data_IF_039404528726
#
_entry.id   IF_039404528726
#
_cell.length_a   1.000
_cell.length_b   1.000
_cell.length_c   1.000
_cell.angle_alpha   90.00
_cell.angle_beta   90.00
_cell.angle_gamma   90.00
#
_symmetry.space_group_name_H-M   'P 1'
#
loop_
_entity.id
_entity.type
_entity.pdbx_description
1 polymer ?
#
# COMPACT_ATOMS: atom_id res chain seq x y z
N UNK A 1 -0.20 -16.02 17.97
CA UNK A 1 0.83 -16.10 16.78
C UNK A 1 0.43 -15.44 15.07
N UNK A 2 1.22 -15.60 14.72
CA UNK A 2 1.09 -14.59 13.51
C UNK A 2 1.03 -15.65 12.22
N UNK A 3 0.21 -15.67 11.15
CA UNK A 3 0.01 -16.61 10.54
C UNK A 3 0.10 -15.68 8.88
N UNK A 4 -0.12 -16.55 7.78
CA UNK A 4 0.33 -15.94 6.55
C UNK A 4 -1.26 -14.91 6.50
N UNK A 5 -1.03 -14.13 5.68
CA UNK A 5 -2.31 -12.84 5.23
C UNK A 5 -2.99 -13.42 4.04
N UNK A 6 -3.27 -14.88 4.10
CA UNK A 6 -4.15 -15.07 3.25
C UNK A 6 -5.73 -14.09 2.70
N UNK A 7 -6.15 -13.14 3.62
CA UNK A 7 -7.06 -12.77 4.07
C UNK A 7 -7.53 -11.18 3.40
N UNK A 8 -7.62 -11.18 2.46
CA UNK A 8 -8.45 -9.83 2.02
C UNK A 8 -8.79 -8.78 2.48
N UNK A 9 -9.41 -9.44 3.78
CA UNK A 9 -9.72 -7.92 5.20
C UNK A 9 -8.44 -7.29 5.40
N UNK A 10 -7.51 -7.90 5.05
CA UNK A 10 -6.04 -7.27 5.62
C UNK A 10 -5.52 -6.32 4.85
N UNK A 11 -5.45 -6.84 3.38
CA UNK A 11 -4.91 -6.08 2.01
C UNK A 11 -5.73 -4.57 2.09
N UNK A 12 -7.43 -4.89 1.95
CA UNK A 12 -8.14 -4.03 1.94
C UNK A 12 -8.04 -2.77 3.41
N UNK A 13 -7.72 -3.31 4.21
CA UNK A 13 -7.63 -2.18 5.29
C UNK A 13 -6.23 -1.58 4.84
N UNK A 14 -5.36 -2.53 4.84
CA UNK A 14 -3.88 -1.42 4.02
C UNK A 14 -4.65 -0.57 2.99
N UNK A 15 -5.49 -1.00 2.24
CA UNK A 15 -5.61 0.35 1.36
C UNK A 15 -6.20 1.23 1.22
N UNK A 16 -6.98 1.17 2.32
CA UNK A 16 -7.97 2.35 3.04
C UNK A 16 -7.22 3.36 4.11
N UNK A 17 -6.25 2.31 5.01
CA UNK A 17 -4.84 3.38 5.74
C UNK A 17 -4.03 3.84 4.80
N UNK A 18 -3.52 3.77 3.31
CA UNK A 18 -2.81 4.58 2.42
C UNK A 18 -3.95 5.07 1.43
N UNK A 19 -5.27 5.57 1.78
CA UNK A 19 -5.80 6.48 1.16
C UNK A 19 -6.12 7.37 2.02
N UNK A 20 -6.00 7.32 3.30
CA UNK A 20 -6.48 8.37 4.16
C UNK A 20 -4.76 9.13 4.19
N UNK A 21 -4.05 8.37 4.28
CA UNK A 21 -2.48 9.33 4.41
C UNK A 21 -2.11 9.73 3.28
N UNK A 22 -2.89 9.88 1.81
CA UNK A 22 -3.04 9.79 0.84
C UNK A 22 -3.65 11.33 0.93
N UNK A 23 -4.57 11.53 1.39
CA UNK A 23 -5.86 12.39 1.07
C UNK A 23 -5.11 13.53 2.65
N UNK A 24 -4.68 12.92 3.53
CA UNK A 24 -4.54 13.85 4.38
C UNK A 24 -2.86 14.67 3.98
N UNK A 25 -2.11 13.99 3.09
CA UNK A 25 -0.86 14.62 2.31
C UNK A 25 -0.17 14.47 3.48
N UNK A 26 -0.13 13.21 4.33
CA UNK A 26 1.10 12.61 5.01
C UNK A 26 2.24 11.72 4.23
N UNK A 27 3.35 12.45 4.63
CA UNK A 27 4.50 12.04 3.55
C UNK A 27 4.54 10.75 4.40
N UNK A 28 5.35 9.36 3.57
CA UNK A 28 5.45 8.06 4.13
C UNK A 28 6.94 7.72 3.83
N UNK A 29 7.60 7.75 4.81
CA UNK A 29 8.84 6.44 4.98
C UNK A 29 8.77 5.25 5.31
N UNK A 30 9.30 4.60 3.15
CA UNK A 30 9.37 3.43 3.56
C UNK A 30 10.12 2.65 3.66
N UNK A 31 9.98 1.88 4.90
CA UNK A 31 11.56 0.68 5.53
C UNK A 31 11.08 -0.55 5.54
N UNK A 32 12.10 -0.90 4.83
CA UNK A 32 11.22 -2.33 4.36
C UNK A 32 11.48 -2.92 3.37
N UNK A 33 10.08 -4.22 2.78
CA UNK A 33 10.42 -4.60 1.26
C UNK A 33 9.99 -3.83 0.78
N UNK A 34 10.38 -3.52 -0.59
CA UNK A 34 9.96 -3.01 -2.16
C UNK A 34 8.46 -2.67 -1.88
N UNK A 35 7.34 -1.41 -1.92
CA UNK A 35 6.24 -1.04 -2.34
C UNK A 35 5.71 -2.00 -3.36
N UNK A 36 6.19 -2.44 -4.34
CA UNK A 36 5.89 -3.39 -5.73
C UNK A 36 5.34 -4.82 -4.84
N UNK A 37 5.88 -4.99 -3.35
CA UNK A 37 5.76 -6.82 -3.32
C UNK A 37 4.49 -6.52 -1.88
N UNK A 38 3.97 -5.36 -1.81
CA UNK A 38 2.93 -5.18 -0.56
C UNK A 38 1.85 -6.04 -1.11
N UNK A 39 1.61 -6.45 -2.39
CA UNK A 39 0.38 -7.41 -2.69
C UNK A 39 1.07 -8.49 -3.51
N UNK A 40 0.38 -9.74 -3.11
CA UNK A 40 0.81 -11.17 -3.50
C UNK A 40 0.13 -10.74 -5.00
N UNK A 41 0.92 -11.65 -5.89
CA UNK A 41 0.62 -11.66 -6.95
C UNK A 41 -0.84 -12.12 -7.14
N UNK A 42 -1.07 -13.27 -6.43
CA UNK A 42 -2.77 -13.97 -6.47
C UNK A 42 -3.37 -13.06 -6.07
N UNK A 43 -3.26 -11.98 -5.30
CA UNK A 43 -4.39 -10.90 -4.44
C UNK A 43 -4.47 -9.90 -6.18
N UNK A 44 -3.16 -9.42 -6.96
CA UNK A 44 -3.56 -8.80 -8.08
C UNK A 44 -4.12 -9.54 -9.32
N UNK A 45 -3.75 -10.90 -9.13
CA UNK A 45 -5.09 -11.28 -9.97
C UNK A 45 -6.65 -11.83 -9.53
N UNK A 46 -6.84 -11.28 -8.33
CA UNK A 46 -7.86 -11.17 -7.88
C UNK A 46 -9.33 -10.14 -8.04
N UNK A 47 -10.43 -10.16 -7.93
CA UNK A 47 -10.97 -9.30 -8.15
C UNK A 47 -10.81 -7.42 -8.04
N UNK A 48 -10.53 -7.27 -6.84
CA UNK A 48 -9.96 -6.28 -6.35
C UNK A 48 -8.16 -5.45 -6.77
N UNK A 49 -7.81 -6.16 -8.18
CA UNK A 49 -6.84 -5.40 -8.71
C UNK A 49 -6.40 -3.88 -8.59
N UNK A 50 -7.46 -3.62 -8.79
CA UNK A 50 -7.89 -1.85 -9.14
C UNK A 50 -7.51 -1.15 -8.03
N UNK A 51 -7.74 -1.75 -6.71
CA UNK A 51 -7.56 -1.51 -5.33
C UNK A 51 -6.09 -1.63 -4.89
N UNK A 52 -5.49 -2.32 -5.05
CA UNK A 52 -4.16 -2.80 -4.93
C UNK A 52 -3.14 -1.78 -5.55
N UNK A 53 -3.08 -2.01 -6.57
CA UNK A 53 -2.91 -0.71 -7.93
C UNK A 53 -2.67 0.45 -7.72
N UNK A 54 -3.99 0.97 -6.93
CA UNK A 54 -4.06 2.52 -6.24
C UNK A 54 -3.44 2.57 -5.51
N UNK A 55 -3.54 1.73 -4.34
CA UNK A 55 -2.53 1.80 -3.22
C UNK A 55 -1.31 1.90 -3.56
N UNK A 56 -0.33 1.32 -4.44
CA UNK A 56 0.90 1.52 -4.53
C UNK A 56 1.48 2.75 -5.09
N UNK A 57 0.71 3.19 -6.04
CA UNK A 57 0.62 4.42 -7.16
C UNK A 57 0.32 5.77 -6.23
N UNK A 58 -0.12 5.12 -4.81
CA UNK A 58 -0.77 6.37 -3.71
C UNK A 58 0.96 6.74 -2.75
N UNK A 59 0.96 4.83 -2.47
CA UNK A 59 2.33 5.24 -1.72
C UNK A 59 3.74 5.34 -2.08
N UNK A 60 3.63 5.02 -3.50
CA UNK A 60 4.84 5.46 -4.07
C UNK A 60 4.81 7.35 -4.69
N UNK A 61 3.93 8.25 -4.31
CA UNK A 61 3.83 9.44 -4.38
C UNK A 61 3.80 10.08 -3.25
N UNK A 62 3.59 9.37 -2.07
CA UNK A 62 3.69 9.75 -0.71
C UNK A 62 5.22 9.49 -0.63
N UNK A 63 5.95 8.98 -0.66
CA UNK A 63 7.62 8.08 -0.96
C UNK A 63 7.80 9.13 -0.91
N UNK A 64 7.98 9.44 -2.38
CA UNK A 64 8.62 11.03 -3.15
C UNK A 64 7.97 12.37 -2.52
N UNK A 65 6.99 12.66 -2.02
CA UNK A 65 6.74 13.51 -1.46
C UNK A 65 7.85 13.83 -0.02
N UNK A 66 7.73 12.46 0.94
CA UNK A 66 8.97 12.75 1.91
C UNK A 66 10.34 12.64 2.01
N UNK A 67 10.71 12.28 0.43
CA UNK A 67 11.86 12.50 0.08
C UNK A 67 12.63 13.74 -0.73
N UNK A 68 11.32 14.59 -0.70
CA UNK A 68 11.58 16.04 -1.32
C UNK A 68 11.58 17.03 -0.25
N UNK A 69 11.30 16.52 0.87
CA UNK A 69 11.36 17.15 2.11
C UNK A 69 12.16 17.17 2.66
N UNK A 70 12.98 16.80 2.22
CA UNK A 70 14.49 16.59 2.76
C UNK A 70 15.45 17.15 2.00
#
# INVERSE_FOLDING_TARGET
GVHTIDDQSVALRLVSLTDRLYDAGIPVVSSGAKLDTIFSEEMLAGGFRKKYLRATSRLLALTAAGQADR
#
